data_IF_051628502289
#
_entry.id   IF_051628502289
#
_cell.length_a   1.000
_cell.length_b   1.000
_cell.length_c   1.000
_cell.angle_alpha   90.00
_cell.angle_beta   90.00
_cell.angle_gamma   90.00
#
_symmetry.space_group_name_H-M   'P 1'
#
loop_
_entity.id
_entity.type
_entity.pdbx_description
1 polymer ?
#
# COMPACT_ATOMS: atom_id res chain seq x y z
N UNK A 1 -5.83 -73.94 -35.12
CA UNK A 1 -6.51 -75.62 -34.59
C UNK A 1 -7.19 -75.39 -33.79
N UNK A 2 -8.57 -75.28 -34.03
CA UNK A 2 -10.02 -75.29 -33.41
C UNK A 2 -9.87 -76.41 -32.14
N UNK A 3 -10.14 -75.55 -31.08
CA UNK A 3 -10.53 -76.61 -29.59
C UNK A 3 -11.65 -77.54 -29.47
N UNK A 4 -11.87 -78.92 -28.91
CA UNK A 4 -13.37 -79.11 -29.08
C UNK A 4 -14.18 -78.29 -27.97
N UNK A 5 -15.33 -78.50 -28.16
CA UNK A 5 -16.74 -77.28 -27.70
C UNK A 5 -16.15 -78.01 -25.89
N UNK A 6 -15.87 -78.42 -25.67
CA UNK A 6 -15.78 -79.17 -24.37
C UNK A 6 -14.78 -79.03 -23.49
N UNK A 7 -13.09 -78.76 -24.02
CA UNK A 7 -12.49 -78.05 -23.02
C UNK A 7 -12.13 -77.39 -22.28
N UNK A 8 -11.82 -77.44 -21.37
CA UNK A 8 -11.23 -76.24 -20.20
C UNK A 8 -10.01 -75.26 -19.82
N UNK A 9 -9.45 -75.84 -20.87
CA UNK A 9 -7.99 -75.05 -21.31
C UNK A 9 -7.50 -75.56 -23.05
N UNK A 10 -6.60 -74.19 -23.53
CA UNK A 10 -6.79 -74.33 -24.83
C UNK A 10 -5.42 -75.62 -24.99
N UNK A 11 -5.28 -76.25 -26.03
CA UNK A 11 -3.94 -77.42 -26.22
C UNK A 11 -2.99 -76.46 -25.95
N UNK A 12 -2.48 -75.10 -26.48
CA UNK A 12 -1.18 -74.83 -26.71
C UNK A 12 -1.15 -74.43 -24.58
N UNK A 13 -2.31 -73.92 -24.31
CA UNK A 13 -2.17 -73.50 -22.58
C UNK A 13 -1.55 -74.86 -22.30
N UNK A 14 -1.88 -76.08 -22.09
CA UNK A 14 -1.66 -77.31 -21.40
C UNK A 14 -0.49 -77.67 -22.25
N UNK A 15 -0.26 -77.61 -23.18
CA UNK A 15 1.59 -77.92 -23.18
C UNK A 15 2.50 -76.75 -22.72
N UNK A 16 1.96 -75.49 -22.87
CA UNK A 16 2.97 -74.52 -22.37
C UNK A 16 2.96 -74.70 -20.58
N UNK A 17 1.79 -75.12 -19.77
CA UNK A 17 1.68 -75.67 -18.34
C UNK A 17 2.50 -77.34 -18.12
N UNK A 18 2.25 -77.96 -19.03
CA UNK A 18 2.81 -79.14 -19.06
C UNK A 18 4.81 -79.01 -18.77
N UNK A 19 5.20 -77.53 -18.97
CA UNK A 19 6.43 -77.70 -18.76
C UNK A 19 6.97 -76.89 -17.70
N UNK A 20 6.12 -76.99 -16.61
CA UNK A 20 5.89 -76.58 -15.01
C UNK A 20 5.70 -75.15 -15.00
N UNK A 21 5.54 -74.38 -15.74
CA UNK A 21 5.21 -73.00 -15.75
C UNK A 21 3.04 -72.88 -15.74
N UNK A 22 2.86 -71.64 -14.64
CA UNK A 22 2.14 -71.30 -14.51
C UNK A 22 1.75 -70.71 -15.49
N UNK A 23 -0.11 -70.93 -16.38
CA UNK A 23 0.18 -70.14 -17.84
C UNK A 23 -1.68 -69.59 -17.14
N UNK A 24 -1.79 -68.45 -17.44
CA UNK A 24 -2.81 -67.32 -17.33
C UNK A 24 -3.54 -67.49 -18.87
N UNK A 25 -4.76 -68.27 -19.02
CA UNK A 25 -5.64 -68.20 -20.62
C UNK A 25 -5.94 -66.93 -20.57
N UNK A 26 -6.68 -66.14 -22.02
CA UNK A 26 -6.91 -64.87 -22.16
C UNK A 26 -8.76 -65.33 -22.16
N UNK A 27 -8.92 -64.20 -21.40
CA UNK A 27 -10.36 -63.93 -20.73
C UNK A 27 -11.40 -64.53 -22.32
N UNK A 28 -12.75 -65.53 -22.11
CA UNK A 28 -13.60 -65.71 -22.99
C UNK A 28 -14.23 -65.77 -22.69
N UNK A 29 -15.92 -65.80 -23.04
CA UNK A 29 -17.35 -66.09 -22.68
C UNK A 29 -17.21 -67.68 -22.29
N UNK A 30 -18.15 -67.48 -20.62
CA UNK A 30 -18.08 -68.77 -20.17
C UNK A 30 -18.72 -69.83 -20.13
N UNK A 31 -18.27 -71.13 -20.37
CA UNK A 31 -18.66 -72.34 -20.68
C UNK A 31 -20.97 -72.08 -20.47
N UNK A 32 -20.88 -71.95 -19.41
CA UNK A 32 -22.01 -71.99 -18.90
C UNK A 32 -22.72 -70.43 -19.54
N UNK A 33 -22.30 -70.06 -20.53
CA UNK A 33 -23.36 -68.40 -20.91
C UNK A 33 -23.26 -67.37 -19.87
N UNK A 34 -22.69 -67.30 -18.63
CA UNK A 34 -23.23 -65.98 -17.77
C UNK A 34 -22.23 -65.16 -17.56
N UNK A 35 -20.86 -65.79 -17.61
CA UNK A 35 -19.83 -64.15 -17.67
C UNK A 35 -18.56 -64.72 -18.40
N UNK A 36 -17.61 -63.86 -18.81
CA UNK A 36 -16.64 -64.27 -19.53
C UNK A 36 -15.46 -64.79 -18.14
N UNK A 37 -15.05 -66.05 -18.35
CA UNK A 37 -14.01 -66.49 -17.92
C UNK A 37 -12.66 -66.99 -17.65
N UNK A 38 -11.35 -67.18 -17.55
CA UNK A 38 -10.32 -66.99 -17.54
C UNK A 38 -10.14 -68.40 -16.72
N UNK A 39 -8.95 -68.94 -17.70
CA UNK A 39 -8.69 -70.26 -17.21
C UNK A 39 -7.21 -70.39 -16.91
N UNK A 40 -6.39 -71.04 -15.78
CA UNK A 40 -4.87 -71.08 -14.98
C UNK A 40 -4.72 -72.48 -15.69
N UNK A 41 -3.71 -72.75 -16.18
CA UNK A 41 -3.07 -74.27 -16.05
C UNK A 41 -1.89 -74.23 -15.10
N UNK A 42 -1.58 -75.27 -14.45
CA UNK A 42 -0.35 -75.14 -13.85
C UNK A 42 0.06 -77.21 -13.94
N UNK A 43 1.46 -77.62 -14.70
CA UNK A 43 2.07 -78.24 -14.39
C UNK A 43 2.24 -78.70 -13.13
N UNK A 44 1.96 -80.50 -12.79
CA UNK A 44 2.55 -81.26 -11.65
C UNK A 44 3.45 -81.32 -11.55
N UNK A 45 4.38 -81.05 -10.95
CA UNK A 45 5.99 -81.51 -10.44
C UNK A 45 5.97 -83.37 -10.61
N UNK A 46 6.75 -83.87 -11.23
CA UNK A 46 6.88 -85.64 -11.00
C UNK A 46 5.94 -85.78 -11.85
N UNK A 47 4.66 -85.42 -13.34
CA UNK A 47 4.08 -86.39 -13.77
C UNK A 47 3.97 -85.55 -15.12
N UNK A 48 2.98 -86.03 -16.15
CA UNK A 48 2.93 -84.99 -17.37
C UNK A 48 1.30 -84.92 -16.94
N UNK A 49 1.13 -84.09 -15.87
CA UNK A 49 -0.53 -83.95 -15.72
C UNK A 49 -0.58 -82.39 -15.38
N UNK A 50 -1.57 -81.54 -16.07
CA UNK A 50 -1.97 -80.35 -15.62
C UNK A 50 -2.66 -79.98 -14.97
N UNK A 51 -3.20 -79.64 -13.78
CA UNK A 51 -4.12 -79.06 -13.24
C UNK A 51 -4.31 -77.67 -14.00
N UNK A 52 -6.18 -77.20 -14.35
CA UNK A 52 -6.62 -76.38 -14.77
C UNK A 52 -7.84 -76.31 -13.81
N UNK A 53 -7.55 -74.85 -13.24
CA UNK A 53 -8.83 -73.78 -12.32
C UNK A 53 -9.10 -72.92 -13.80
N UNK A 54 -10.28 -72.39 -13.81
CA UNK A 54 -11.21 -71.38 -14.39
C UNK A 54 -12.09 -70.97 -13.34
N UNK A 55 -11.79 -69.40 -13.05
CA UNK A 55 -12.55 -68.70 -12.93
C UNK A 55 -13.00 -67.24 -13.34
N UNK A 56 -14.75 -67.25 -12.76
CA UNK A 56 -15.32 -66.52 -13.84
C UNK A 56 -14.66 -64.67 -13.33
N UNK A 57 -14.67 -64.08 -14.36
CA UNK A 57 -14.77 -62.59 -14.39
C UNK A 57 -15.84 -61.85 -13.52
N UNK A 58 -17.01 -62.29 -13.57
CA UNK A 58 -18.12 -61.64 -12.67
C UNK A 58 -18.70 -62.71 -11.66
N UNK A 59 -18.56 -61.66 -10.43
CA UNK A 59 -19.56 -62.49 -9.60
C UNK A 59 -18.66 -62.19 -8.25
N UNK A 60 -19.17 -62.78 -6.57
CA UNK A 60 -17.95 -62.68 -5.92
C UNK A 60 -16.26 -62.85 -5.88
N UNK A 61 -15.71 -62.02 -6.67
CA UNK A 61 -14.12 -62.65 -6.86
C UNK A 61 -13.53 -61.36 -6.58
N UNK A 62 -12.02 -61.26 -6.76
CA UNK A 62 -11.70 -59.98 -6.99
C UNK A 62 -11.59 -58.99 -7.48
N UNK A 63 -12.09 -59.62 -8.80
CA UNK A 63 -12.30 -59.01 -10.04
C UNK A 63 -13.53 -57.79 -9.96
N UNK A 64 -14.59 -58.12 -9.56
CA UNK A 64 -15.74 -57.30 -9.30
C UNK A 64 -15.26 -56.70 -7.45
N UNK A 65 -14.63 -56.90 -6.90
CA UNK A 65 -14.37 -55.84 -5.69
C UNK A 65 -13.30 -54.76 -6.58
N UNK A 66 -12.25 -55.40 -6.99
CA UNK A 66 -11.51 -54.12 -7.96
C UNK A 66 -12.60 -53.02 -9.33
N UNK A 67 -13.39 -53.44 -9.35
CA UNK A 67 -14.41 -52.56 -10.87
C UNK A 67 -15.41 -51.95 -9.23
N UNK A 68 -15.95 -52.29 -8.25
CA UNK A 68 -16.56 -51.83 -7.07
C UNK A 68 -15.57 -50.22 -6.67
N UNK A 69 -14.07 -50.92 -6.66
CA UNK A 69 -13.43 -49.78 -5.69
C UNK A 69 -13.33 -48.53 -6.09
N UNK A 70 -13.74 -47.40 -5.90
CA UNK A 70 -13.36 -45.65 -6.24
C UNK A 70 -12.30 -45.30 -5.08
N UNK A 71 -11.53 -44.54 -6.34
CA UNK A 71 -10.14 -43.85 -5.74
C UNK A 71 -10.70 -42.05 -6.00
N UNK A 72 -10.74 -41.73 -4.69
CA UNK A 72 -11.30 -40.66 -4.61
C UNK A 72 -13.09 -40.52 -4.80
N UNK A 73 -13.57 -39.46 -5.27
CA UNK A 73 -15.44 -39.09 -5.12
C UNK A 73 -15.55 -40.06 -6.87
N UNK A 74 -14.58 -39.54 -7.81
CA UNK A 74 -15.00 -39.27 -9.04
C UNK A 74 -13.83 -40.79 -9.86
N UNK A 75 -13.10 -41.01 -9.14
CA UNK A 75 -11.47 -41.75 -9.72
C UNK A 75 -11.84 -43.38 -9.65
N UNK A 76 -10.96 -44.46 -10.67
CA UNK A 76 -11.09 -45.56 -10.03
C UNK A 76 -9.90 -46.27 -10.34
N UNK A 77 -10.03 -47.88 -10.89
CA UNK A 77 -9.21 -48.29 -11.03
C UNK A 77 -9.57 -49.21 -12.20
N UNK A 78 -8.09 -49.83 -13.07
CA UNK A 78 -8.37 -50.27 -14.15
C UNK A 78 -7.59 -51.31 -14.36
N UNK A 79 -7.64 -53.19 -14.60
CA UNK A 79 -6.93 -53.86 -14.72
C UNK A 79 -6.88 -54.14 -16.62
N UNK A 80 -5.57 -54.25 -16.89
CA UNK A 80 -5.10 -54.57 -18.04
C UNK A 80 -4.31 -55.35 -18.61
N UNK A 81 -4.67 -56.49 -19.31
CA UNK A 81 -3.92 -57.43 -20.15
C UNK A 81 -3.24 -57.03 -21.15
N UNK A 82 -2.08 -56.49 -21.45
CA UNK A 82 -1.35 -56.18 -22.52
C UNK A 82 -1.21 -57.23 -23.34
N UNK A 83 -0.78 -58.38 -23.17
CA UNK A 83 -0.64 -59.30 -24.59
C UNK A 83 -2.34 -59.55 -25.18
N UNK A 84 -3.30 -59.45 -24.55
CA UNK A 84 -4.58 -59.39 -25.29
C UNK A 84 -5.37 -58.32 -25.72
N UNK A 85 -4.55 -56.70 -25.42
CA UNK A 85 -5.41 -55.55 -25.66
C UNK A 85 -6.61 -55.53 -25.16
N UNK A 86 -7.36 -55.72 -23.74
CA UNK A 86 -8.30 -55.50 -23.74
C UNK A 86 -8.08 -55.48 -21.86
N UNK A 87 -8.96 -54.11 -21.48
CA UNK A 87 -9.59 -54.32 -20.08
C UNK A 87 -10.33 -55.81 -19.40
N UNK A 88 -9.70 -56.37 -18.54
CA UNK A 88 -10.10 -56.95 -17.76
C UNK A 88 -11.06 -56.62 -16.63
N UNK A 89 -11.21 -55.04 -16.37
CA UNK A 89 -11.87 -54.88 -14.89
C UNK A 89 -12.10 -53.41 -15.15
N UNK A 90 -12.98 -52.46 -15.10
CA UNK A 90 -12.92 -51.03 -14.80
C UNK A 90 -14.16 -51.15 -14.02
N UNK A 91 -14.03 -50.07 -13.20
CA UNK A 91 -14.87 -49.58 -11.89
C UNK A 91 -15.82 -48.56 -13.33
N UNK A 92 -15.09 -47.84 -14.15
CA UNK A 92 -15.64 -47.91 -15.26
C UNK A 92 -16.77 -48.61 -15.81
N UNK A 93 -18.19 -48.19 -15.74
CA UNK A 93 -19.36 -49.74 -16.52
C UNK A 93 -18.89 -49.86 -18.09
N UNK A 94 -18.79 -48.57 -18.50
CA UNK A 94 -18.36 -49.21 -20.20
C UNK A 94 -17.25 -49.67 -20.37
N UNK A 95 -16.03 -49.45 -19.42
CA UNK A 95 -14.78 -50.04 -19.92
C UNK A 95 -14.22 -51.63 -20.20
N UNK A 96 -15.09 -52.60 -19.58
CA UNK A 96 -14.60 -53.78 -19.06
C UNK A 96 -14.76 -54.46 -20.52
N UNK A 97 -13.86 -54.97 -21.40
CA UNK A 97 -13.90 -56.59 -22.21
C UNK A 97 -14.12 -55.55 -23.75
N UNK A 98 -13.96 -54.44 -23.73
CA UNK A 98 -13.64 -53.47 -24.83
C UNK A 98 -12.08 -53.62 -24.97
N UNK A 99 -11.89 -53.28 -26.30
CA UNK A 99 -10.23 -53.40 -27.01
C UNK A 99 -10.04 -52.22 -25.96
N UNK A 100 -8.47 -51.89 -25.80
CA UNK A 100 -7.81 -50.67 -25.31
C UNK A 100 -7.82 -49.80 -26.45
N UNK A 101 -7.63 -48.40 -26.11
CA UNK A 101 -8.06 -47.25 -27.08
C UNK A 101 -6.92 -47.73 -27.92
N UNK A 102 -7.21 -47.24 -29.23
CA UNK A 102 -6.35 -46.90 -30.12
C UNK A 102 -4.33 -45.73 -29.72
N UNK A 103 -3.45 -46.52 -30.23
CA UNK A 103 -2.30 -45.76 -29.88
C UNK A 103 -2.43 -44.15 -30.13
N UNK A 104 -1.66 -43.36 -29.36
CA UNK A 104 -1.96 -41.90 -28.98
C UNK A 104 -3.06 -40.86 -28.51
N UNK A 105 -4.31 -41.70 -27.92
CA UNK A 105 -5.61 -40.90 -27.04
C UNK A 105 -4.95 -41.00 -25.62
N UNK A 106 -3.81 -41.67 -25.39
CA UNK A 106 -3.95 -41.94 -23.39
C UNK A 106 -2.08 -42.28 -23.17
N UNK A 107 -1.69 -40.78 -22.95
CA UNK A 107 -0.12 -40.84 -23.39
C UNK A 107 0.46 -42.06 -22.03
N UNK A 108 0.08 -42.11 -20.96
CA UNK A 108 0.50 -42.56 -20.03
C UNK A 108 0.07 -44.40 -19.71
N UNK A 109 -1.30 -44.98 -20.43
CA UNK A 109 -1.03 -46.30 -21.05
C UNK A 109 -0.32 -46.14 -21.92
N UNK A 110 -0.12 -45.86 -23.23
CA UNK A 110 0.77 -46.24 -24.00
C UNK A 110 2.05 -46.02 -24.01
N UNK A 111 2.94 -45.47 -23.00
CA UNK A 111 3.93 -45.84 -22.09
C UNK A 111 3.72 -47.16 -21.19
N UNK A 112 2.52 -47.36 -20.34
CA UNK A 112 2.39 -48.36 -19.42
C UNK A 112 2.27 -49.58 -20.30
N UNK A 113 2.11 -49.50 -22.40
CA UNK A 113 2.02 -50.74 -22.65
C UNK A 113 3.46 -50.97 -22.88
N UNK A 114 4.55 -49.96 -23.31
CA UNK A 114 5.90 -49.90 -23.96
C UNK A 114 6.72 -50.67 -22.41
N UNK A 115 5.64 -50.92 -21.17
CA UNK A 115 7.01 -51.41 -20.43
C UNK A 115 6.65 -50.19 -18.68
N UNK A 116 6.54 -49.16 -18.84
CA UNK A 116 6.86 -47.78 -18.31
C UNK A 116 5.19 -48.23 -16.55
N UNK A 117 6.38 -48.07 -15.60
CA UNK A 117 5.30 -48.09 -14.44
C UNK A 117 5.92 -46.86 -13.44
N UNK A 118 4.97 -46.44 -13.19
CA UNK A 118 4.88 -44.64 -12.39
C UNK A 118 3.65 -43.87 -12.40
N UNK A 119 3.87 -42.69 -11.88
CA UNK A 119 2.56 -41.32 -11.89
C UNK A 119 2.86 -41.01 -13.27
N UNK A 120 1.88 -40.23 -13.85
CA UNK A 120 2.00 -39.32 -14.47
C UNK A 120 0.57 -39.05 -15.01
N UNK A 121 0.23 -37.36 -15.52
CA UNK A 121 -1.16 -36.92 -15.84
C UNK A 121 -1.22 -37.14 -17.44
N UNK A 122 -2.24 -37.88 -17.34
CA UNK A 122 -3.57 -38.36 -19.09
C UNK A 122 -4.23 -37.18 -18.84
N UNK A 123 -4.57 -37.27 -20.21
CA UNK A 123 -5.90 -36.52 -20.62
C UNK A 123 -6.96 -37.31 -21.35
N UNK A 124 -8.38 -37.11 -20.41
CA UNK A 124 -9.25 -37.82 -21.22
C UNK A 124 -9.38 -37.75 -22.58
N UNK A 125 -10.46 -38.45 -23.29
CA UNK A 125 -11.08 -37.64 -24.40
C UNK A 125 -11.63 -36.30 -24.35
N UNK A 126 -12.31 -36.31 -23.09
CA UNK A 126 -13.46 -35.52 -22.81
C UNK A 126 -12.52 -34.20 -22.43
N UNK A 127 -11.36 -34.04 -22.25
CA UNK A 127 -10.45 -33.04 -22.37
C UNK A 127 -10.24 -33.03 -21.05
N UNK A 128 -10.80 -33.75 -19.62
CA UNK A 128 -10.11 -33.96 -18.25
C UNK A 128 -8.85 -34.23 -17.98
N UNK A 129 -8.11 -33.48 -17.70
CA UNK A 129 -6.98 -34.12 -16.33
C UNK A 129 -6.86 -35.16 -15.75
N UNK A 130 -6.42 -36.16 -15.24
CA UNK A 130 -6.18 -37.43 -14.55
C UNK A 130 -4.99 -37.51 -14.03
N UNK A 131 -4.43 -37.62 -12.76
CA UNK A 131 -3.51 -38.42 -12.18
C UNK A 131 -3.64 -40.18 -12.24
N UNK A 132 -2.56 -40.51 -13.45
CA UNK A 132 -3.11 -41.86 -13.46
C UNK A 132 -1.59 -42.75 -12.67
N UNK A 133 -1.62 -43.50 -11.76
CA UNK A 133 -0.83 -44.35 -11.14
C UNK A 133 -0.73 -45.82 -11.56
N UNK A 134 0.16 -46.16 -12.23
CA UNK A 134 0.25 -47.90 -12.92
C UNK A 134 1.34 -48.22 -12.21
N UNK A 135 0.73 -49.50 -11.84
CA UNK A 135 1.69 -50.52 -11.15
C UNK A 135 1.14 -52.05 -12.04
N UNK A 136 2.48 -53.02 -11.76
CA UNK A 136 1.91 -54.46 -12.15
C UNK A 136 1.68 -55.49 -11.40
N UNK A 137 0.79 -56.26 -11.81
CA UNK A 137 0.80 -57.31 -11.11
C UNK A 137 1.53 -58.78 -12.03
N UNK A 138 1.91 -59.45 -10.70
CA UNK A 138 3.09 -60.50 -10.57
C UNK A 138 2.51 -61.28 -11.12
N UNK A 139 3.28 -62.25 -11.91
CA UNK A 139 2.36 -63.38 -12.81
C UNK A 139 2.17 -63.61 -14.56
N UNK A 140 1.01 -62.77 -14.38
CA UNK A 140 0.37 -62.80 -15.64
C UNK A 140 0.40 -61.78 -16.72
N UNK A 141 1.33 -60.58 -15.91
CA UNK A 141 2.27 -59.33 -16.72
C UNK A 141 1.09 -58.69 -16.95
N UNK A 142 0.12 -58.55 -16.32
CA UNK A 142 -0.83 -57.64 -16.52
C UNK A 142 -0.29 -56.19 -15.57
N UNK A 143 -1.30 -54.62 -16.04
CA UNK A 143 -1.07 -54.02 -14.87
C UNK A 143 -2.72 -53.17 -14.21
N UNK A 144 -2.35 -52.70 -13.67
CA UNK A 144 -3.38 -52.27 -12.66
C UNK A 144 -3.23 -50.41 -12.92
N UNK A 145 -3.92 -49.76 -13.72
CA UNK A 145 -4.04 -48.60 -13.55
C UNK A 145 -5.27 -47.50 -12.71
N UNK A 146 -4.58 -46.64 -11.67
CA UNK A 146 -5.75 -46.35 -10.76
C UNK A 146 -5.41 -44.57 -10.99
N UNK A 147 -6.71 -44.10 -11.73
CA UNK A 147 -7.10 -42.80 -12.47
C UNK A 147 -8.19 -41.75 -11.44
N UNK A 148 -7.61 -40.41 -10.67
CA UNK A 148 -8.34 -39.84 -10.07
C UNK A 148 -8.22 -38.18 -11.01
N UNK A 149 -9.27 -37.70 -11.27
CA UNK A 149 -9.18 -36.27 -11.93
C UNK A 149 -8.51 -35.31 -10.99
N UNK A 150 -7.58 -34.56 -11.88
CA UNK A 150 -6.61 -33.53 -11.10
C UNK A 150 -7.67 -32.42 -10.38
N UNK A 151 -8.26 -32.50 -11.08
CA UNK A 151 -9.81 -30.71 -10.60
C UNK A 151 -10.13 -31.53 -8.90
N UNK A 152 -10.65 -32.68 -8.87
CA UNK A 152 -10.90 -33.24 -7.63
C UNK A 152 -9.54 -32.99 -6.53
N UNK A 153 -8.48 -33.82 -6.95
CA UNK A 153 -7.18 -33.45 -6.07
C UNK A 153 -7.08 -32.06 -5.71
N UNK A 154 -7.03 -31.40 -6.84
CA UNK A 154 -6.71 -29.68 -6.49
C UNK A 154 -7.81 -28.71 -6.22
N UNK A 155 -8.99 -29.58 -6.07
CA UNK A 155 -10.43 -28.73 -5.32
C UNK A 155 -10.11 -28.02 -3.77
N UNK A 156 -9.37 -28.73 -3.01
CA UNK A 156 -8.79 -28.00 -1.49
C UNK A 156 -7.87 -26.47 -2.18
N UNK A 157 -7.13 -26.90 -3.31
CA UNK A 157 -5.75 -25.89 -3.59
C UNK A 157 -5.95 -24.06 -4.17
N UNK A 158 -6.90 -24.76 -5.12
CA UNK A 158 -7.72 -24.10 -5.57
C UNK A 158 -9.14 -22.71 -4.44
N UNK A 159 -9.28 -23.27 -3.31
CA UNK A 159 -10.24 -23.00 -2.85
C UNK A 159 -9.06 -21.99 -1.82
N UNK A 160 -8.39 -22.91 -1.37
CA UNK A 160 -7.30 -22.06 -0.37
C UNK A 160 -6.57 -20.61 -1.33
N UNK A 161 -6.44 -20.83 -2.47
CA UNK A 161 -5.67 -19.79 -3.04
C UNK A 161 -6.69 -18.59 -3.59
N UNK A 162 -8.09 -18.96 -3.73
CA UNK A 162 -9.01 -17.71 -3.83
C UNK A 162 -9.46 -17.25 -2.86
N UNK A 163 -9.60 -17.30 -1.74
CA UNK A 163 -9.12 -17.09 0.03
C UNK A 163 -8.39 -16.48 -0.03
N UNK A 164 -6.85 -16.83 -0.13
CA UNK A 164 -5.66 -16.02 0.28
C UNK A 164 -5.77 -14.63 -0.82
N UNK A 165 -6.21 -15.01 -2.06
CA UNK A 165 -6.33 -13.34 -3.17
C UNK A 165 -6.95 -12.69 -2.25
N UNK A 166 -8.16 -13.02 -1.90
CA UNK A 166 -9.30 -12.03 -1.34
C UNK A 166 -8.70 -11.57 -0.05
N UNK A 167 -8.57 -12.28 0.67
CA UNK A 167 -7.80 -11.88 1.96
C UNK A 167 -6.96 -10.94 1.74
N UNK A 168 -6.14 -10.80 1.32
CA UNK A 168 -4.98 -10.12 0.34
C UNK A 168 -5.54 -9.06 0.12
N UNK A 169 -5.79 -9.21 -0.49
CA UNK A 169 -6.83 -7.54 -1.24
C UNK A 169 -7.17 -6.93 -0.36
N UNK A 170 -8.23 -7.06 0.79
CA UNK A 170 -9.02 -6.54 1.92
C UNK A 170 -8.17 -6.03 2.49
N UNK A 171 -6.91 -6.62 3.45
CA UNK A 171 -6.13 -6.42 4.08
C UNK A 171 -5.03 -5.08 3.16
N UNK A 172 -4.68 -5.41 2.16
CA UNK A 172 -4.06 -4.59 1.60
C UNK A 172 -4.81 -3.14 1.63
N UNK A 173 -6.32 -3.10 1.18
CA UNK A 173 -7.13 -1.52 1.18
C UNK A 173 -6.89 -1.36 2.48
N UNK A 174 -7.41 -2.17 3.16
CA UNK A 174 -7.56 -1.88 4.91
C UNK A 174 -5.87 -1.05 5.01
N UNK A 175 -5.24 -1.73 5.14
CA UNK A 175 -3.77 -0.95 5.02
C UNK A 175 -3.51 0.15 4.06
N UNK A 176 -3.78 0.20 2.80
CA UNK A 176 -3.69 1.41 2.20
C UNK A 176 -4.33 2.79 2.82
N UNK A 177 -5.89 2.65 3.02
CA UNK A 177 -6.53 3.30 3.78
C UNK A 177 -6.20 3.85 4.98
N UNK A 178 -5.79 2.94 6.03
CA UNK A 178 -4.89 3.84 7.29
C UNK A 178 -3.46 4.34 7.12
N UNK A 179 -2.76 3.95 5.91
CA UNK A 179 -1.65 4.77 5.40
C UNK A 179 -1.78 6.32 5.04
N UNK A 180 -2.89 5.88 4.16
CA UNK A 180 -3.35 7.89 3.96
C UNK A 180 -4.04 8.56 4.98
N UNK A 181 -4.65 8.05 5.69
CA UNK A 181 -5.61 8.52 6.54
C UNK A 181 -4.18 9.04 7.73
N UNK A 182 -2.76 8.13 8.43
CA UNK A 182 -1.86 8.59 9.24
C UNK A 182 -1.31 9.28 8.38
N UNK A 183 -0.43 9.55 6.81
CA UNK A 183 -0.21 10.61 6.30
C UNK A 183 -0.87 11.78 6.15
N UNK A 184 -2.11 12.17 6.00
CA UNK A 184 -3.00 13.01 6.21
C UNK A 184 -2.91 13.70 7.48
N UNK A 185 -3.17 12.67 8.55
CA UNK A 185 -3.19 13.09 9.97
C UNK A 185 -1.76 14.35 10.28
N UNK A 186 -1.02 13.19 9.96
CA UNK A 186 0.42 13.83 9.97
C UNK A 186 0.80 15.30 8.93
N UNK A 187 0.22 15.53 8.07
CA UNK A 187 0.47 16.61 7.22
C UNK A 187 -0.91 17.74 7.46
N UNK A 188 -1.57 17.52 8.51
CA UNK A 188 -2.38 18.18 8.87
C UNK A 188 -1.41 19.70 9.78
N UNK A 189 -0.69 19.28 10.06
CA UNK A 189 -0.16 20.14 11.40
C UNK A 189 0.87 21.18 10.13
N UNK A 190 1.54 20.64 9.11
CA UNK A 190 2.29 21.39 8.30
C UNK A 190 1.04 21.93 7.54
N UNK A 191 -0.02 21.69 7.19
CA UNK A 191 -0.57 22.92 5.99
C UNK A 191 -1.59 23.60 6.64
N UNK A 192 -1.55 23.58 7.75
CA UNK A 192 -2.01 24.98 8.57
C UNK A 192 -1.06 26.10 9.05
N UNK A 193 0.05 25.26 9.82
CA UNK A 193 1.18 26.24 9.45
C UNK A 193 1.17 27.35 8.23
N UNK A 194 1.72 26.84 7.06
CA UNK A 194 1.75 26.67 5.91
C UNK A 194 0.75 28.01 5.27
N UNK A 195 -0.41 27.77 5.67
CA UNK A 195 -1.68 28.32 5.30
C UNK A 195 -1.67 29.67 5.85
N UNK A 196 -1.19 29.49 7.53
CA UNK A 196 -0.89 30.95 7.97
C UNK A 196 -0.14 31.35 7.71
N UNK A 197 1.08 31.89 7.07
CA UNK A 197 2.41 32.10 6.65
C UNK A 197 2.01 32.68 5.24
N UNK A 198 1.23 31.89 4.48
CA UNK A 198 0.39 32.39 3.39
C UNK A 198 -0.01 33.76 3.48
N UNK A 199 -1.21 33.83 4.54
CA UNK A 199 -1.96 34.89 4.92
C UNK A 199 -1.49 36.00 5.36
N UNK A 200 -0.29 35.75 6.52
CA UNK A 200 0.81 36.40 6.47
C UNK A 200 1.19 37.46 5.70
N UNK A 201 2.67 36.80 4.32
CA UNK A 201 2.59 37.20 3.51
C UNK A 201 1.99 37.95 2.10
N UNK A 202 0.61 37.58 2.26
CA UNK A 202 -0.53 38.38 1.49
C UNK A 202 -0.63 39.41 2.69
N UNK A 203 -0.62 40.06 3.56
CA UNK A 203 -0.45 41.28 4.51
C UNK A 203 -2.06 41.07 5.03
N UNK A 204 -2.62 40.36 4.59
CA UNK A 204 -4.17 39.56 5.51
C UNK A 204 -4.37 39.52 6.78
N UNK A 205 -3.13 39.11 7.24
CA UNK A 205 -3.03 39.21 8.45
C UNK A 205 -1.76 40.04 9.03
N UNK A 206 -1.41 40.49 10.53
CA UNK A 206 -0.48 40.80 10.70
C UNK A 206 0.68 39.30 11.10
N UNK A 207 2.01 39.42 10.74
CA UNK A 207 3.19 38.91 11.24
C UNK A 207 2.73 38.54 13.16
N UNK A 208 2.40 37.04 13.54
CA UNK A 208 2.55 36.54 14.10
C UNK A 208 3.27 35.33 14.54
N UNK A 209 3.33 34.40 15.57
CA UNK A 209 4.18 33.20 15.57
C UNK A 209 3.41 32.22 15.71
N UNK A 210 3.48 31.15 14.18
CA UNK A 210 3.20 29.81 14.31
C UNK A 210 2.93 29.48 15.34
N UNK A 211 1.70 28.62 16.03
CA UNK A 211 1.37 27.62 17.00
C UNK A 211 2.20 26.08 16.85
N UNK A 212 3.15 25.86 18.03
CA UNK A 212 3.94 25.06 18.01
C UNK A 212 3.36 23.86 18.16
N UNK A 213 2.65 22.97 17.42
CA UNK A 213 1.66 21.31 17.42
C UNK A 213 3.22 20.45 18.06
N UNK A 214 3.18 19.73 19.50
CA UNK A 214 3.97 18.57 19.66
C UNK A 214 5.67 18.81 19.61
N UNK A 215 6.11 18.08 20.02
CA UNK A 215 7.77 17.55 19.55
C UNK A 215 8.32 17.18 19.12
N UNK A 216 7.83 17.04 18.02
CA UNK A 216 8.10 16.06 16.98
C UNK A 216 9.12 16.95 16.05
N UNK A 217 9.76 16.69 14.68
CA UNK A 217 10.32 17.52 13.74
C UNK A 217 9.41 18.32 13.17
N UNK A 218 8.45 18.48 13.05
CA UNK A 218 7.28 19.44 12.58
C UNK A 218 7.56 20.61 13.48
N UNK A 219 7.14 20.22 14.94
CA UNK A 219 6.93 21.20 16.10
C UNK A 219 8.84 21.76 15.98
N UNK A 220 10.15 21.19 16.18
CA UNK A 220 11.02 22.15 15.99
C UNK A 220 11.07 22.58 15.04
N UNK A 221 10.83 22.45 13.77
CA UNK A 221 11.01 23.25 12.47
C UNK A 221 9.83 24.85 12.58
N UNK A 222 8.68 24.55 13.21
CA UNK A 222 7.98 25.47 13.32
C UNK A 222 8.06 26.39 14.59
N UNK A 223 9.08 25.57 15.61
CA UNK A 223 9.66 26.70 16.54
C UNK A 223 10.95 27.40 15.60
N UNK A 224 11.73 27.04 15.02
CA UNK A 224 13.03 27.26 14.49
C UNK A 224 12.17 28.57 13.57
N UNK A 225 11.50 28.45 12.69
CA UNK A 225 10.81 29.46 11.76
C UNK A 225 10.61 30.71 12.47
N UNK A 226 9.88 30.53 13.96
CA UNK A 226 9.41 31.67 14.55
C UNK A 226 10.42 32.51 15.19
N UNK A 227 11.56 31.71 15.46
CA UNK A 227 13.14 32.05 16.24
C UNK A 227 13.27 33.25 14.60
N UNK A 228 13.51 33.31 14.13
CA UNK A 228 13.25 33.40 12.59
C UNK A 228 12.97 34.77 12.28
N UNK A 229 11.97 34.80 12.67
CA UNK A 229 10.62 35.72 12.04
C UNK A 229 10.76 36.79 12.95
N UNK A 230 11.05 36.26 14.15
CA UNK A 230 10.72 37.57 15.62
C UNK A 230 12.26 38.02 15.19
N UNK A 231 13.51 37.28 14.63
CA UNK A 231 14.84 37.84 14.23
C UNK A 231 15.02 39.24 13.51
N UNK A 232 13.80 38.71 12.28
CA UNK A 232 13.64 39.19 10.97
C UNK A 232 12.64 40.76 11.52
N UNK A 233 11.54 40.09 12.23
CA UNK A 233 11.04 41.81 13.06
C UNK A 233 11.54 42.50 13.58
N UNK A 234 12.37 42.21 14.82
CA UNK A 234 13.05 42.96 15.77
C UNK A 234 14.26 43.68 14.87
N UNK A 235 14.73 43.08 13.73
CA UNK A 235 15.82 43.96 12.48
C UNK A 235 15.36 45.03 11.78
N UNK A 236 13.91 44.60 11.23
CA UNK A 236 13.37 45.68 10.81
C UNK A 236 12.30 46.79 11.63
N UNK A 237 12.20 46.43 12.78
CA UNK A 237 12.40 47.73 13.91
C UNK A 237 13.03 48.49 13.86
N UNK A 238 14.36 48.07 14.16
CA UNK A 238 15.71 48.80 14.29
C UNK A 238 16.24 49.59 13.01
N UNK A 239 15.77 48.96 12.15
CA UNK A 239 16.02 49.60 11.27
C UNK A 239 14.83 50.95 10.93
N UNK A 240 14.05 50.63 11.35
CA UNK A 240 12.85 51.58 11.17
C UNK A 240 13.31 53.01 12.20
N UNK A 241 13.65 52.40 13.62
CA UNK A 241 14.25 52.94 14.55
C UNK A 241 15.53 54.12 14.12
N UNK A 242 16.25 53.32 13.81
CA UNK A 242 17.28 54.32 13.58
C UNK A 242 17.07 55.47 11.79
N UNK A 243 16.59 55.25 11.10
CA UNK A 243 15.85 55.93 10.21
C UNK A 243 14.86 56.97 10.48
N UNK A 244 14.66 56.93 11.14
CA UNK A 244 13.48 58.10 11.90
C UNK A 244 13.59 58.72 13.20
N UNK A 245 14.51 58.32 14.00
CA UNK A 245 15.46 58.97 15.12
C UNK A 245 16.87 59.47 15.29
N UNK A 246 16.87 60.46 15.85
CA UNK A 246 18.30 61.12 16.00
C UNK A 246 19.34 60.34 17.07
N UNK A 247 20.05 59.34 16.68
CA UNK A 247 21.25 58.68 17.81
C UNK A 247 21.95 59.06 18.89
N UNK A 248 21.73 60.70 18.32
CA UNK A 248 22.30 60.79 20.13
C UNK A 248 21.31 61.31 21.32
N UNK A 249 19.75 62.05 20.93
CA UNK A 249 19.10 62.65 21.57
C UNK A 249 17.64 61.35 22.04
N UNK A 250 17.76 60.60 20.37
CA UNK A 250 16.45 59.97 20.81
C UNK A 250 15.47 60.23 20.28
N UNK A 251 15.45 61.67 19.82
CA UNK A 251 14.03 62.37 19.32
C UNK A 251 14.40 62.01 18.17
N UNK A 252 12.90 62.06 17.31
CA UNK A 252 12.46 62.36 15.71
C UNK A 252 13.61 62.82 15.13
N UNK A 253 14.28 62.60 14.33
CA UNK A 253 15.19 63.00 13.08
C UNK A 253 14.52 64.01 12.23
N UNK A 254 15.05 65.04 11.15
CA UNK A 254 14.87 66.05 10.40
C UNK A 254 13.70 65.27 9.61
N UNK A 255 13.92 63.70 9.00
CA UNK A 255 13.00 63.06 8.45
C UNK A 255 11.64 62.57 8.41
N UNK A 256 11.90 62.27 9.75
CA UNK A 256 10.38 61.95 10.98
C UNK A 256 9.82 63.43 10.91
N UNK A 257 10.62 64.92 11.17
CA UNK A 257 9.99 65.89 11.95
C UNK A 257 8.97 65.96 10.34
N UNK A 258 9.74 65.93 9.38
CA UNK A 258 8.69 66.94 8.09
C UNK A 258 7.76 65.68 7.50
N UNK A 259 8.32 64.50 7.47
CA UNK A 259 6.70 63.51 6.76
C UNK A 259 6.00 63.86 8.11
N UNK A 260 6.12 64.40 8.72
CA UNK A 260 4.63 64.29 10.46
C UNK A 260 4.21 65.97 9.73
N UNK A 261 5.10 66.65 9.46
CA UNK A 261 4.55 68.41 9.02
C UNK A 261 3.98 68.11 8.08
N UNK A 262 4.34 67.41 7.26
CA UNK A 262 3.08 67.33 5.79
C UNK A 262 1.67 66.81 5.90
N UNK A 263 1.97 65.78 7.07
CA UNK A 263 0.66 65.42 7.06
C UNK A 263 -0.49 66.04 8.19
N UNK A 264 0.39 66.96 9.10
CA UNK A 264 -0.38 67.97 9.89
C UNK A 264 -0.62 69.15 9.17
N UNK A 265 -0.31 69.72 7.88
CA UNK A 265 -0.38 70.37 6.88
C UNK A 265 -1.44 69.87 6.15
N UNK A 266 -1.45 68.73 5.53
CA UNK A 266 -2.74 67.71 4.61
C UNK A 266 -4.02 68.15 5.82
N UNK A 267 -3.67 67.65 6.70
CA UNK A 267 -5.10 67.20 7.44
C UNK A 267 -5.97 68.70 8.07
N UNK A 268 -4.94 69.96 7.98
CA UNK A 268 -5.33 71.19 8.17
C UNK A 268 -6.24 71.77 7.15
N UNK A 269 -5.48 70.99 5.92
CA UNK A 269 -6.49 71.55 4.54
C UNK A 269 -7.47 71.33 4.38
N UNK A 270 -7.86 69.69 5.15
CA UNK A 270 -8.77 69.32 4.67
C UNK A 270 -9.63 69.77 5.72
N UNK A 271 -9.85 69.81 6.95
CA UNK A 271 -10.25 70.17 7.93
C UNK A 271 -10.52 71.62 8.49
N UNK A 272 -9.48 72.21 8.28
CA UNK A 272 -9.07 73.74 8.70
C UNK A 272 -9.00 73.73 10.31
N UNK A 273 -7.69 74.38 10.43
CA UNK A 273 -7.71 74.56 11.54
C UNK A 273 -5.89 74.99 11.29
N UNK A 274 -4.96 75.63 12.73
CA UNK A 274 -3.69 76.05 12.64
C UNK A 274 -2.71 75.35 12.76
N UNK A 275 -1.93 74.61 11.79
CA UNK A 275 -0.91 74.03 12.50
C UNK A 275 0.37 75.24 12.96
N UNK A 276 1.17 74.76 14.19
CA UNK A 276 2.11 75.76 14.49
C UNK A 276 3.52 74.65 14.74
N UNK A 277 4.72 75.92 14.17
CA UNK A 277 5.86 75.17 14.51
C UNK A 277 6.94 75.93 14.84
N UNK A 278 7.63 75.52 16.25
CA UNK A 278 8.44 76.11 16.40
C UNK A 278 9.94 75.74 16.30
N UNK A 279 10.79 77.05 15.85
CA UNK A 279 12.24 76.41 15.50
C UNK A 279 12.85 77.13 16.90
N UNK A 280 13.84 75.97 17.27
CA UNK A 280 14.28 76.15 18.61
C UNK A 280 16.11 75.71 18.24
N UNK A 281 16.95 77.08 18.32
CA UNK A 281 18.14 77.00 18.63
C UNK A 281 18.83 76.88 19.20
N UNK A 282 20.16 76.73 20.06
CA UNK A 282 20.77 76.69 21.30
C UNK A 282 21.87 77.62 21.28
N UNK A 283 21.63 78.97 21.95
CA UNK A 283 22.30 80.04 21.93
C UNK A 283 23.90 79.77 22.56
N UNK A 284 25.23 79.36 22.08
CA UNK A 284 26.32 79.68 22.71
C UNK A 284 27.26 77.52 23.00
N UNK A 285 26.32 77.00 22.22
CA UNK A 285 26.63 75.98 21.80
C UNK A 285 27.82 75.53 21.54
N UNK A 286 28.42 76.14 20.39
CA UNK A 286 29.79 76.05 20.09
C UNK A 286 30.89 76.53 20.73
N UNK A 287 30.95 77.55 21.77
CA UNK A 287 31.81 78.04 22.70
C UNK A 287 32.03 76.23 23.69
N UNK A 288 30.76 76.18 23.73
CA UNK A 288 30.98 74.92 24.97
C UNK A 288 31.75 73.59 24.22
N UNK A 289 31.39 73.22 23.13
CA UNK A 289 32.32 72.51 22.04
C UNK A 289 33.74 72.86 22.06
N UNK A 290 33.72 73.82 21.71
CA UNK A 290 35.56 74.39 21.91
C UNK A 290 35.93 74.01 23.30
N UNK A 291 35.57 74.64 24.32
CA UNK A 291 36.13 74.83 25.39
C UNK A 291 36.10 73.35 26.35
N UNK A 292 35.15 72.38 26.11
CA UNK A 292 35.06 71.58 27.00
C UNK A 292 35.03 70.06 25.70
N UNK A 293 34.71 69.68 24.78
CA UNK A 293 35.19 69.15 23.73
C UNK A 293 33.74 68.46 23.26
N UNK A 294 33.73 67.98 22.14
CA UNK A 294 31.99 67.15 21.61
C UNK A 294 31.67 66.84 22.60
N UNK A 295 32.04 65.40 22.99
CA UNK A 295 31.68 64.84 24.29
C UNK A 295 30.58 65.72 25.08
N UNK A 296 30.84 66.83 25.58
CA UNK A 296 30.40 67.44 26.80
C UNK A 296 29.17 68.05 25.90
N UNK A 297 28.99 68.56 25.10
CA UNK A 297 28.47 68.91 23.74
C UNK A 297 27.08 67.96 24.03
N UNK A 298 27.38 66.74 23.55
CA UNK A 298 26.66 65.58 23.28
C UNK A 298 25.95 65.52 24.63
N UNK A 299 26.47 65.54 25.72
CA UNK A 299 25.68 65.63 26.87
C UNK A 299 24.70 66.49 27.05
N UNK A 300 25.15 67.80 26.56
CA UNK A 300 24.25 69.46 27.18
C UNK A 300 23.23 68.66 26.01
N UNK A 301 23.30 68.14 24.72
CA UNK A 301 21.91 68.08 23.63
C UNK A 301 21.25 66.75 24.47
N UNK A 302 21.78 65.96 24.76
CA UNK A 302 20.83 65.20 25.76
C UNK A 302 19.96 65.67 26.67
N UNK A 303 20.64 66.35 27.44
CA UNK A 303 20.04 67.33 28.85
C UNK A 303 18.56 68.21 28.19
N UNK A 304 19.09 69.12 27.12
CA UNK A 304 18.02 69.57 26.33
C UNK A 304 17.16 69.14 25.77
N UNK A 305 17.20 68.13 25.13
CA UNK A 305 16.51 66.94 24.64
C UNK A 305 15.20 66.23 25.62
N UNK A 306 15.96 65.70 26.89
CA UNK A 306 15.15 65.15 27.89
C UNK A 306 14.07 66.40 28.50
N UNK A 307 14.68 67.44 28.86
CA UNK A 307 14.27 68.67 29.31
C UNK A 307 12.98 69.66 28.73
N UNK A 308 13.24 69.68 27.39
CA UNK A 308 12.22 70.03 26.32
C UNK A 308 11.03 68.77 26.10
N UNK A 309 11.37 67.72 26.24
CA UNK A 309 10.50 66.38 26.54
C UNK A 309 9.61 66.27 27.39
N UNK A 310 9.72 66.72 28.34
CA UNK A 310 8.94 66.97 29.82
C UNK A 310 8.21 68.14 29.71
N UNK A 311 7.94 69.30 29.11
CA UNK A 311 7.12 70.56 28.94
C UNK A 311 6.57 70.19 28.21
N UNK A 312 6.59 69.42 26.73
CA UNK A 312 5.71 69.35 25.48
C UNK A 312 4.30 68.20 25.79
N UNK A 313 3.57 68.40 25.31
CA UNK A 313 2.64 67.34 25.82
C UNK A 313 2.34 66.32 25.01
N UNK A 314 1.82 64.97 25.34
CA UNK A 314 2.16 63.33 24.45
C UNK A 314 1.91 63.56 22.99
N UNK A 315 0.84 64.67 22.51
CA UNK A 315 0.48 64.57 21.47
C UNK A 315 1.24 65.86 20.47
N UNK A 316 2.26 66.65 20.98
CA UNK A 316 3.04 67.01 20.53
C UNK A 316 4.56 66.77 19.34
N UNK A 317 5.11 67.00 18.53
CA UNK A 317 6.34 66.46 18.01
C UNK A 317 7.49 67.11 18.29
N UNK A 318 8.65 66.78 19.42
CA UNK A 318 9.53 67.41 19.03
C UNK A 318 10.59 66.45 18.43
N UNK A 319 11.37 67.39 17.50
CA UNK A 319 12.96 66.34 16.68
C UNK A 319 14.06 67.21 16.71
N UNK A 320 15.04 66.88 16.81
CA UNK A 320 15.69 67.22 16.07
C UNK A 320 16.69 67.09 15.27
N UNK A 321 17.05 68.33 14.45
CA UNK A 321 16.72 68.83 12.77
C UNK A 321 18.00 69.17 12.14
N UNK A 322 19.09 69.55 13.44
CA UNK A 322 20.35 69.63 13.19
C UNK A 322 21.32 69.56 14.30
N UNK A 323 22.56 69.74 13.81
CA UNK A 323 23.75 69.85 15.22
C UNK A 323 22.76 70.52 16.87
N UNK A 324 22.88 71.50 17.14
CA UNK A 324 22.11 72.23 17.86
C UNK A 324 20.79 72.57 17.47
N UNK A 325 19.89 72.41 16.56
CA UNK A 325 18.66 73.01 16.36
C UNK A 325 17.64 72.04 16.72
N UNK A 326 16.78 72.01 16.99
CA UNK A 326 15.38 71.46 17.84
C UNK A 326 14.35 72.13 16.94
N UNK A 327 13.16 71.03 16.64
CA UNK A 327 12.02 71.79 16.29
C UNK A 327 10.39 71.20 16.85
N UNK A 328 9.99 71.93 17.09
CA UNK A 328 8.46 71.31 17.57
C UNK A 328 7.18 71.51 17.23
N UNK A 329 6.30 70.76 16.54
CA UNK A 329 5.50 70.52 15.57
C UNK A 329 4.14 70.19 16.90
N UNK A 330 3.59 71.46 16.94
CA UNK A 330 2.35 71.79 17.87
C UNK A 330 0.71 70.71 16.72
N UNK A 331 0.82 69.79 17.79
CA UNK A 331 -1.05 69.27 16.80
C UNK A 331 -1.94 69.78 17.67
N UNK A 332 -2.64 70.67 17.06
CA UNK A 332 -4.23 71.62 17.45
C UNK A 332 -5.16 70.67 17.96
N UNK A 333 -5.59 70.78 19.30
CA UNK A 333 -6.56 69.81 20.02
C UNK A 333 -7.83 69.60 19.06
N UNK A 334 -8.40 68.47 19.49
CA UNK A 334 -9.79 68.38 18.70
C UNK A 334 -10.46 69.30 18.93
N UNK A 335 -11.42 69.94 17.45
CA UNK A 335 -12.74 70.77 17.47
C UNK A 335 -13.20 70.67 19.08
N UNK A 336 -13.21 71.43 19.55
CA UNK A 336 -14.32 71.82 21.09
C UNK A 336 -16.01 71.53 19.92
N UNK A 337 -16.72 70.81 20.08
CA UNK A 337 -18.15 70.99 19.71
C UNK A 337 -18.72 72.10 20.68
N UNK A 338 -19.01 72.90 19.33
CA UNK A 338 -19.74 74.38 19.98
C UNK A 338 -20.53 74.11 20.44
N UNK A 339 -20.00 74.49 21.91
CA UNK A 339 -21.02 74.75 23.13
C UNK A 339 -22.22 75.57 22.73
N UNK A 340 -23.44 75.02 22.31
CA UNK A 340 -24.50 75.05 22.47
C UNK A 340 -24.88 76.15 23.79
N UNK A 341 -25.09 77.19 23.74
CA UNK A 341 -25.59 77.91 24.43
C UNK A 341 -26.97 78.26 24.39
N UNK A 342 -27.80 77.53 25.90
CA UNK A 342 -29.26 77.43 26.09
C UNK A 342 -29.52 78.64 26.10
N UNK A 343 -31.04 78.71 24.74
CA UNK A 343 -31.84 79.79 24.60
C UNK A 343 -32.20 80.38 25.93
N UNK A 344 -31.97 81.75 26.26
CA UNK A 344 -32.44 82.45 26.83
C UNK A 344 -33.56 82.91 26.71
N UNK A 345 -34.54 81.82 27.92
CA UNK A 345 -35.97 81.91 28.23
C UNK A 345 -36.81 83.47 28.00
N UNK A 346 -37.80 83.74 27.15
CA UNK A 346 -38.19 85.08 27.44
C UNK A 346 -38.76 85.92 28.30
#
# INVERSE_FOLDING_TARGET
MERPPNAIASPDTLRRAGGGTFVVERARPGFAGGSAEMAMALGLDGSDAVLVGITPLRGATFLDTLARTQVGRTGGLTLVAPADGIFLAASDMESELRSVPTEGQHRQHDLAMQGFRGVGIDTRTDGVQELAAIASVPSPGWFVVARIPTKEIFEPADTIQKFTLRTALISGLILSLVLIAAARHQFRHLRRAAAHADLMTLGQQPFECLPVAGNDEVGHLTAAFNRLLSALLASRAEMERLALSDSLTGLPNRKQFNDSLERALAEARRHGGPVAVFFIDLNGFKPINDTFGHEAGDEVLRQVAHRLSQVIRREDLLARIGGDEFALLLNPPPPRPEATLPPTSP
#
